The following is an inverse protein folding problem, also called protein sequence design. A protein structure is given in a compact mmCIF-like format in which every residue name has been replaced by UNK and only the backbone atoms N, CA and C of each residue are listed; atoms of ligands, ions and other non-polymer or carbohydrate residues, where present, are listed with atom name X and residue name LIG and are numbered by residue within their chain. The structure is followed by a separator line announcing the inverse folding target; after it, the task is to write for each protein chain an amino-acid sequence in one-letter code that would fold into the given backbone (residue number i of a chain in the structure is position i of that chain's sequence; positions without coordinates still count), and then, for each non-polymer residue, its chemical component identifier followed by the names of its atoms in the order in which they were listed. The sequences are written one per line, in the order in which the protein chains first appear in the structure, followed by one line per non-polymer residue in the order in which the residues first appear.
data_IF_087547778326
#
_entry.id   IF_087547778326
#
_cell.length_a   1.000
_cell.length_b   1.000
_cell.length_c   1.000
_cell.angle_alpha   90.00
_cell.angle_beta   90.00
_cell.angle_gamma   90.00
#
_symmetry.space_group_name_H-M   'P 1'
#
loop_
_entity.id
_entity.type
_entity.pdbx_description
1 polymer ?
#
# COMPACT_ATOMS: atom_id res chain seq x y z
N UNK A 1 20.24 -12.45 3.32
CA UNK A 1 18.59 -11.47 3.69
C UNK A 1 17.57 -12.57 2.49
N UNK A 2 16.45 -12.49 2.81
CA UNK A 2 15.31 -12.75 2.00
C UNK A 2 14.53 -11.76 2.00
N UNK A 3 14.70 -10.72 1.22
CA UNK A 3 13.73 -9.47 1.25
C UNK A 3 13.00 -9.55 -0.05
N UNK A 4 11.84 -8.54 -0.35
CA UNK A 4 11.33 -8.12 -0.98
C UNK A 4 10.71 -6.90 -1.30
N UNK A 5 10.59 -6.34 -2.41
CA UNK A 5 9.99 -4.83 -2.67
C UNK A 5 8.34 -4.83 -2.89
N UNK A 6 7.33 -3.89 -1.95
CA UNK A 6 6.19 -3.63 -2.35
C UNK A 6 6.12 -2.46 -2.99
N UNK A 7 5.54 -1.98 -4.19
CA UNK A 7 5.71 -0.82 -4.75
C UNK A 7 3.81 0.00 -4.12
N UNK A 8 4.32 0.68 -4.37
CA UNK A 8 2.36 1.24 -4.01
C UNK A 8 2.79 2.41 -4.96
N UNK A 9 3.23 2.80 -5.90
CA UNK A 9 3.43 3.94 -6.92
C UNK A 9 2.35 3.32 -8.29
N UNK A 10 1.26 3.75 -8.57
CA UNK A 10 0.25 3.30 -9.53
C UNK A 10 -0.80 2.23 -8.83
N UNK A 11 -0.39 1.57 -7.70
CA UNK A 11 -1.13 0.66 -6.68
C UNK A 11 -0.20 -0.87 -7.35
N UNK A 12 1.10 -0.69 -7.84
CA UNK A 12 1.93 -2.23 -7.87
C UNK A 12 1.78 -3.47 -7.45
N UNK A 13 2.01 -3.14 -6.44
CA UNK A 13 1.67 -4.26 -5.44
C UNK A 13 0.60 -4.17 -4.59
N UNK A 14 0.60 -2.98 -3.91
CA UNK A 14 -0.65 -2.22 -2.77
C UNK A 14 -1.11 -0.81 -3.18
N UNK A 15 -2.51 -0.78 -2.56
CA UNK A 15 -3.59 -1.81 -2.22
C UNK A 15 -4.18 -2.21 -3.34
N UNK A 16 -5.00 -3.66 -3.05
CA UNK A 16 -6.05 -4.21 -3.91
C UNK A 16 -6.80 -3.08 -4.70
N UNK A 17 -7.13 -3.22 -6.14
CA UNK A 17 -7.81 -2.49 -7.01
C UNK A 17 -9.36 -2.62 -6.40
N UNK A 18 -10.14 -3.74 -5.53
CA UNK A 18 -11.02 -3.92 -4.89
C UNK A 18 -10.92 -2.51 -3.73
N UNK A 19 -10.16 -2.36 -2.72
CA UNK A 19 -10.08 -1.79 -1.57
C UNK A 19 -10.37 -0.07 -2.28
N UNK A 20 -10.11 0.58 -3.33
CA UNK A 20 -9.81 1.71 -4.05
C UNK A 20 -11.09 2.47 -4.35
N UNK A 21 -11.65 1.98 -4.36
CA UNK A 21 -13.48 2.24 -5.19
C UNK A 21 -14.18 1.85 -3.51
N UNK A 22 -14.26 1.49 -2.94
CA UNK A 22 -14.80 2.00 -1.26
C UNK A 22 -14.78 3.02 -1.17
N UNK A 23 -16.19 3.95 -1.06
CA UNK A 23 -16.50 5.51 -0.23
C UNK A 23 -16.56 5.46 0.87
N UNK A 24 -16.61 4.69 1.54
CA UNK A 24 -16.39 4.89 3.17
C UNK A 24 -14.59 4.53 3.61
N UNK A 25 -14.41 5.58 4.15
CA UNK A 25 -12.60 5.68 4.50
C UNK A 25 -12.50 3.89 5.80
N UNK A 26 -13.54 3.49 6.40
CA UNK A 26 -12.75 3.22 7.69
C UNK A 26 -13.13 1.62 6.90
N UNK A 27 -14.28 1.51 6.03
CA UNK A 27 -14.23 -0.43 5.45
C UNK A 27 -13.22 -0.27 4.52
N UNK A 28 -12.22 0.70 3.71
CA UNK A 28 -11.26 0.95 2.76
C UNK A 28 -10.20 1.02 3.59
N UNK A 29 -9.92 1.18 4.66
CA UNK A 29 -8.80 0.87 5.55
C UNK A 29 -8.70 -0.33 6.05
N UNK A 30 -10.02 -0.96 6.38
CA UNK A 30 -9.97 -2.46 7.54
C UNK A 30 -9.57 -3.04 5.91
N UNK A 31 -10.36 -3.02 4.44
CA UNK A 31 -9.59 -4.10 3.58
C UNK A 31 -8.40 -3.88 3.17
N UNK A 32 -8.01 -2.63 2.90
CA UNK A 32 -5.85 -2.80 2.61
C UNK A 32 -5.65 -3.18 3.79
N UNK A 33 -5.96 -3.16 5.22
CA UNK A 33 -5.31 -3.98 6.06
C UNK A 33 -5.22 -5.33 6.60
N UNK A 34 -6.31 -5.70 6.06
CA UNK A 34 -6.76 -7.59 5.53
C UNK A 34 -5.56 -7.49 4.34
N UNK A 35 -5.68 -6.99 3.22
CA UNK A 35 -5.19 -7.87 2.22
C UNK A 35 -3.55 -7.85 2.51
N UNK A 36 -2.90 -6.48 3.36
CA UNK A 36 -1.30 -6.45 3.46
C UNK A 36 -1.09 -7.64 4.58
N UNK A 37 -1.63 -7.84 5.83
CA UNK A 37 -1.76 -8.85 6.37
C UNK A 37 -1.93 -10.55 5.77
N UNK A 38 -2.70 -10.64 4.85
CA UNK A 38 -2.62 -12.02 3.86
C UNK A 38 -1.32 -11.84 3.07
N UNK A 39 -0.86 -10.54 2.30
CA UNK A 39 0.22 -11.41 1.42
C UNK A 39 1.45 -10.88 2.83
N UNK A 40 1.50 -10.62 3.84
CA UNK A 40 2.45 -10.49 4.53
C UNK A 40 2.60 -11.81 5.43
N UNK A 41 1.60 -12.89 5.87
CA UNK A 41 1.16 -14.28 6.11
C UNK A 41 1.95 -15.18 4.72
N UNK A 42 1.26 -14.93 3.94
CA UNK A 42 2.03 -15.33 2.47
C UNK A 42 3.90 -15.82 1.95
N UNK A 43 3.96 -14.31 2.47
CA UNK A 43 5.68 -13.77 2.08
C UNK A 43 6.41 -15.08 3.39
N UNK A 44 5.77 -14.85 4.48
CA UNK A 44 6.35 -15.57 5.62
C UNK A 44 6.27 -17.09 5.37
N UNK A 45 5.13 -17.61 4.72
CA UNK A 45 5.18 -19.02 4.30
C UNK A 45 6.22 -19.21 3.53
N UNK A 46 6.61 -18.06 3.05
CA UNK A 46 7.71 -18.60 1.20
C UNK A 46 8.87 -18.20 2.11
N UNK A 47 9.37 -17.75 3.35
CA UNK A 47 10.17 -18.03 3.53
C UNK A 47 10.97 -16.38 4.18
N UNK A 48 10.18 -15.45 3.29
CA UNK A 48 10.74 -14.32 3.23
C UNK A 48 10.99 -13.85 4.86
N UNK A 49 12.04 -12.97 4.91
CA UNK A 49 12.09 -12.49 6.03
C UNK A 49 12.26 -10.86 6.33
N UNK A 50 12.27 -9.86 4.90
CA UNK A 50 12.18 -8.48 5.07
C UNK A 50 11.05 -7.94 3.88
N UNK A 51 10.48 -7.16 4.41
CA UNK A 51 10.06 -6.11 3.14
C UNK A 51 10.46 -4.72 2.82
N UNK A 52 10.76 -4.21 1.86
CA UNK A 52 10.87 -3.13 1.58
C UNK A 52 9.48 -2.23 1.08
N UNK A 53 8.53 -1.67 1.98
CA UNK A 53 7.37 -0.78 1.37
C UNK A 53 7.60 0.49 1.43
N UNK A 54 6.73 0.60 -0.38
CA UNK A 54 6.92 1.98 -0.72
C UNK A 54 6.52 2.92 0.14
N UNK A 55 6.73 3.87 1.11
CA UNK A 55 5.88 4.43 1.67
C UNK A 55 5.47 5.86 0.95
N UNK A 56 6.61 6.09 0.62
CA UNK A 56 6.56 7.79 -0.51
C UNK A 56 6.58 7.46 -1.95
N UNK A 57 5.81 7.28 -2.44
CA UNK A 57 5.56 7.25 -4.05
C UNK A 57 5.89 7.71 -4.90
N UNK A 58 4.95 9.17 -5.32
CA UNK A 58 5.43 10.11 -5.82
C UNK A 58 5.75 11.35 -5.15
N UNK A 59 6.26 12.01 -4.38
CA UNK A 59 5.62 12.87 -3.58
C UNK A 59 4.87 13.36 -2.67
N UNK A 60 4.07 12.00 -2.65
CA UNK A 60 3.09 12.18 -1.79
C UNK A 60 3.45 10.92 -0.51
N UNK A 61 2.95 10.89 0.15
CA UNK A 61 2.97 10.24 1.69
C UNK A 61 2.05 9.41 2.50
N UNK A 62 2.22 7.66 2.28
CA UNK A 62 1.46 7.12 3.17
C UNK A 62 1.35 7.06 4.71
N UNK A 63 1.43 8.19 5.00
CA UNK A 63 1.48 8.74 6.56
C UNK A 63 1.35 10.40 6.87
N UNK A 64 0.67 10.71 7.89
CA UNK A 64 0.35 11.67 8.32
C UNK A 64 1.37 12.87 8.34
N UNK A 65 1.54 13.41 7.45
CA UNK A 65 2.99 14.53 7.07
C UNK A 65 2.38 16.15 7.08
N UNK A 66 3.62 16.93 7.46
CA UNK A 66 3.25 18.61 7.23
C UNK A 66 3.87 18.91 5.72
N UNK A 67 4.88 18.02 5.62
CA UNK A 67 5.45 18.34 4.01
C UNK A 67 5.62 17.99 3.49
N UNK A 68 4.46 16.47 2.89
CA UNK A 68 4.53 16.04 2.27
C UNK A 68 2.72 15.39 1.82
N UNK A 69 1.76 15.78 1.05
CA UNK A 69 0.33 15.46 0.51
C UNK A 69 0.09 14.07 1.06
N UNK A 70 -0.84 13.68 1.83
CA UNK A 70 -0.87 12.74 2.47
C UNK A 70 -2.05 11.89 1.35
N UNK A 71 -1.37 10.31 0.51
CA UNK A 71 -2.21 9.92 -0.23
C UNK A 71 -3.91 9.76 0.09
N UNK A 72 -4.57 10.12 -0.59
CA UNK A 72 -6.33 10.28 -0.01
C UNK A 72 -6.97 9.40 -1.56
N UNK A 73 -6.40 9.54 -2.70
CA UNK A 73 -7.25 8.62 -3.96
C UNK A 73 -5.86 8.49 -5.10
N UNK A 74 -6.26 7.00 -4.95
CA UNK A 74 -5.37 6.80 -6.08
C UNK A 74 -6.13 6.75 -7.50
N UNK A 75 -6.23 8.29 -7.97
CA UNK A 75 -6.13 8.09 -9.38
C UNK A 75 -5.19 8.41 -10.26
N UNK A 76 -6.27 7.64 -11.65
CA UNK A 76 -4.96 7.19 -13.21
C UNK A 76 -4.59 8.31 -13.36
N UNK A 77 -4.63 9.94 -13.25
CA UNK A 77 -4.61 11.05 -13.61
C UNK A 77 -3.07 12.19 -13.06
N UNK A 78 -1.99 11.51 -12.46
CA UNK A 78 -1.12 11.75 -11.80
C UNK A 78 0.59 11.94 -12.64
N UNK A 79 0.11 11.96 -14.20
CA UNK A 79 1.10 12.30 -14.98
C UNK A 79 0.78 12.64 -16.11
#
# INVERSE_FOLDING_TARGET
MRGIWLATVSRLDWPPVSSVNISNPTSRARVQQQAMIDKLDHLQRLGINTVFFQVKPDGTALWPSKNFAVVRSYDRKDW
#
